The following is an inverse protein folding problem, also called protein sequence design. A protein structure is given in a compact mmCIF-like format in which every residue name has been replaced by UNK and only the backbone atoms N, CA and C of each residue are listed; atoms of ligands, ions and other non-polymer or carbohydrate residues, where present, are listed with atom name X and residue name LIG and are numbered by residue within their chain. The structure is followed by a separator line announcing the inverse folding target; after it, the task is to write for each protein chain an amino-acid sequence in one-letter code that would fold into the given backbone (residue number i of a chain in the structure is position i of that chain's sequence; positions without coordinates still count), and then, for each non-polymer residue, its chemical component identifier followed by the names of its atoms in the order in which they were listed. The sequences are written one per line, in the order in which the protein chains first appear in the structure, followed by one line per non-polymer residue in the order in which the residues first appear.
data_IF_930968965501
#
_entry.id   IF_930968965501
#
_cell.length_a   1.000
_cell.length_b   1.000
_cell.length_c   1.000
_cell.angle_alpha   90.00
_cell.angle_beta   90.00
_cell.angle_gamma   90.00
#
_symmetry.space_group_name_H-M   'P 1'
#
loop_
_entity.id
_entity.type
_entity.pdbx_description
1 polymer ?
#
# COMPACT_ATOMS: atom_id res chain seq x y z
N UNK A 1 18.30 12.13 -18.01
CA UNK A 1 17.32 10.68 -17.41
C UNK A 1 16.58 11.73 -16.50
N UNK A 2 15.16 11.55 -16.16
CA UNK A 2 14.44 12.28 -15.92
C UNK A 2 14.47 11.40 -14.62
N UNK A 3 14.70 12.02 -13.74
CA UNK A 3 15.05 11.70 -12.06
C UNK A 3 13.11 11.24 -12.10
N UNK A 4 12.44 9.82 -11.61
CA UNK A 4 11.23 9.19 -11.88
C UNK A 4 11.68 9.55 -10.19
N UNK A 5 10.71 10.51 -9.62
CA UNK A 5 10.15 10.88 -8.38
C UNK A 5 9.47 10.35 -7.64
N UNK A 6 10.62 8.41 -7.22
CA UNK A 6 9.41 7.62 -6.48
C UNK A 6 8.67 8.21 -5.80
N UNK A 7 7.37 7.32 -5.49
CA UNK A 7 6.62 7.97 -4.54
C UNK A 7 6.82 7.74 -3.40
N UNK A 8 7.69 8.52 -2.34
CA UNK A 8 8.14 8.51 -1.07
C UNK A 8 7.07 8.00 -0.16
N UNK A 9 7.15 6.28 0.06
CA UNK A 9 6.10 5.90 1.14
C UNK A 9 6.99 5.90 2.35
N UNK A 10 6.43 6.62 3.62
CA UNK A 10 6.50 6.55 4.66
C UNK A 10 6.66 4.78 5.37
N UNK A 11 7.81 4.84 6.45
CA UNK A 11 7.98 2.94 6.87
C UNK A 11 6.06 2.93 7.25
N UNK A 12 6.00 1.60 7.78
CA UNK A 12 4.51 1.00 7.99
C UNK A 12 4.33 1.56 9.72
N UNK A 13 3.11 2.24 9.47
CA UNK A 13 3.09 2.07 10.97
C UNK A 13 1.49 0.96 11.99
N UNK A 14 2.48 0.32 12.66
CA UNK A 14 1.67 -1.03 13.21
C UNK A 14 0.11 -0.21 14.36
N UNK A 15 0.72 0.54 14.59
CA UNK A 15 -0.30 1.15 15.80
C UNK A 15 -1.61 2.28 15.06
N UNK A 16 -1.43 2.33 13.70
CA UNK A 16 -1.92 3.34 13.10
C UNK A 16 -2.02 2.99 11.50
N UNK A 17 -2.73 1.79 10.91
CA UNK A 17 -2.55 1.25 9.51
C UNK A 17 -3.83 1.89 8.98
N UNK A 18 -4.56 2.67 9.54
CA UNK A 18 -5.54 3.86 8.52
C UNK A 18 -4.54 4.89 8.95
N UNK A 19 -4.14 5.75 9.49
CA UNK A 19 -3.48 6.88 9.20
C UNK A 19 -2.53 6.64 8.48
N UNK A 20 -2.00 5.08 8.46
CA UNK A 20 -0.42 4.90 7.25
C UNK A 20 -1.48 5.14 6.25
N UNK A 21 -2.30 4.28 5.52
CA UNK A 21 -2.97 4.76 4.66
C UNK A 21 -3.53 6.11 3.86
N UNK A 22 -3.82 6.76 5.13
CA UNK A 22 -4.54 7.85 4.51
C UNK A 22 -3.87 9.23 3.78
N UNK A 23 -2.46 9.06 3.88
CA UNK A 23 -1.65 10.23 3.32
C UNK A 23 -1.67 9.77 1.83
N UNK A 24 -1.58 7.84 1.78
CA UNK A 24 -1.18 7.42 0.33
C UNK A 24 -2.32 7.69 -1.22
N UNK A 25 -3.43 8.23 -0.92
CA UNK A 25 -4.17 8.92 -1.60
C UNK A 25 -4.00 9.57 -1.88
N UNK A 26 -3.33 10.44 -1.55
CA UNK A 26 -2.66 12.45 -1.90
C UNK A 26 -1.27 11.71 -2.38
N UNK A 27 -0.45 10.87 -2.06
CA UNK A 27 0.79 10.84 -2.65
C UNK A 27 0.56 10.41 -4.20
N UNK A 28 -0.39 9.10 -4.09
CA UNK A 28 -0.50 8.66 -5.26
C UNK A 28 -0.79 9.76 -6.63
N UNK A 29 -2.35 10.48 -6.01
CA UNK A 29 -2.51 11.76 -7.23
C UNK A 29 -1.72 12.48 -7.47
N UNK A 30 -0.62 13.03 -6.60
CA UNK A 30 0.57 13.83 -6.61
C UNK A 30 1.39 12.75 -7.05
N UNK A 31 1.55 11.67 -7.71
CA UNK A 31 2.88 11.39 -8.21
C UNK A 31 3.30 12.58 -9.40
N UNK A 32 4.78 12.46 -9.53
CA UNK A 32 5.48 13.41 -10.66
C UNK A 32 5.99 11.94 -11.36
N UNK A 33 5.88 12.48 -12.84
CA UNK A 33 5.72 13.15 -13.53
C UNK A 33 3.88 13.31 -14.03
N UNK A 34 3.37 12.13 -13.51
CA UNK A 34 1.97 12.07 -13.64
C UNK A 34 1.34 11.01 -12.32
N UNK A 35 0.30 11.22 -12.15
CA UNK A 35 -0.67 10.47 -11.00
C UNK A 35 -0.74 8.61 -11.08
N UNK A 36 -0.82 8.52 -10.46
CA UNK A 36 -0.65 6.92 -10.10
C UNK A 36 -2.13 6.77 -10.38
N UNK A 37 -2.52 6.22 -11.36
CA UNK A 37 -4.17 6.04 -11.05
C UNK A 37 -4.14 4.78 -11.06
N UNK A 38 -3.24 4.19 -11.82
CA UNK A 38 -4.10 2.37 -11.74
C UNK A 38 -3.98 1.56 -10.47
N UNK A 39 -4.90 0.70 -10.41
CA UNK A 39 -4.83 -0.26 -8.78
C UNK A 39 -3.85 -1.41 -8.86
N UNK A 40 -3.16 -1.95 -9.76
CA UNK A 40 -2.26 -2.66 -9.46
C UNK A 40 -0.99 -1.71 -9.64
N UNK A 41 -0.21 -0.83 -10.04
CA UNK A 41 0.80 0.07 -9.67
C UNK A 41 0.80 0.36 -8.41
N UNK A 42 -0.59 0.52 -7.62
CA UNK A 42 -0.89 1.33 -5.86
C UNK A 42 -0.41 0.26 -5.18
N UNK A 43 -1.14 -0.90 -5.46
CA UNK A 43 -0.82 -2.09 -5.22
C UNK A 43 0.42 -2.99 -4.81
N UNK A 44 1.19 -2.45 -6.30
CA UNK A 44 2.64 -2.81 -6.00
C UNK A 44 3.38 -1.58 -5.05
N UNK A 45 3.45 -0.56 -4.62
CA UNK A 45 4.04 0.32 -4.30
C UNK A 45 3.57 0.04 -3.00
N UNK A 46 2.40 -0.28 -2.35
CA UNK A 46 2.29 -0.84 -1.03
C UNK A 46 3.26 -2.05 -0.71
N UNK A 47 2.81 -2.82 -1.62
CA UNK A 47 3.91 -4.10 -0.86
C UNK A 47 5.34 -4.34 -0.79
N UNK A 48 5.92 -3.03 -2.00
CA UNK A 48 7.20 -3.41 -1.91
C UNK A 48 7.50 -2.17 -0.84
N UNK A 49 6.55 -1.52 -0.27
CA UNK A 49 6.90 -0.60 1.38
C UNK A 49 6.64 -1.07 2.18
N UNK A 50 5.91 -2.56 2.33
CA UNK A 50 5.35 -3.48 3.76
C UNK A 50 6.81 -3.82 4.51
N UNK A 51 7.26 -3.72 5.37
CA UNK A 51 7.74 -4.53 6.14
C UNK A 51 7.71 -6.52 6.27
N UNK A 52 8.70 -7.03 6.24
CA UNK A 52 8.23 -8.48 6.92
C UNK A 52 7.25 -9.07 7.24
N UNK A 53 7.18 -8.31 8.33
CA UNK A 53 5.92 -8.49 9.76
C UNK A 53 4.74 -8.33 8.99
N UNK A 54 4.74 -7.16 8.40
CA UNK A 54 2.96 -7.02 7.68
C UNK A 54 3.03 -7.50 6.40
N UNK A 55 3.71 -8.33 5.55
CA UNK A 55 3.73 -8.55 5.02
C UNK A 55 3.18 -10.34 5.18
N UNK A 56 3.74 -10.59 6.03
CA UNK A 56 3.18 -11.87 6.40
C UNK A 56 1.90 -12.16 7.22
N UNK A 57 1.40 -10.76 7.62
CA UNK A 57 -0.16 -11.03 8.13
C UNK A 57 -1.46 -10.89 6.93
N UNK A 58 -0.88 -10.35 5.70
CA UNK A 58 -1.64 -10.54 4.43
C UNK A 58 -0.82 -11.00 3.11
N UNK A 59 0.09 -12.41 3.70
CA UNK A 59 0.68 -13.34 2.75
C UNK A 59 -0.49 -13.50 1.66
N UNK A 60 -1.36 -14.20 1.63
CA UNK A 60 -2.22 -14.70 0.86
C UNK A 60 -3.14 -13.40 -0.02
N UNK A 61 -2.76 -11.63 0.32
CA UNK A 61 -3.50 -10.92 -0.17
C UNK A 61 -1.95 -10.81 -1.28
N UNK A 62 -1.30 -10.85 -0.96
CA UNK A 62 0.34 -10.65 -1.87
C UNK A 62 0.22 -11.72 -2.68
N UNK A 63 0.09 -13.26 -2.39
CA UNK A 63 0.12 -14.19 -3.23
C UNK A 63 -0.57 -14.77 -4.16
N UNK A 64 -1.64 -14.38 -4.04
CA UNK A 64 -2.93 -14.40 -4.79
C UNK A 64 -3.71 -12.95 -4.87
N UNK A 65 -3.22 -11.82 -5.37
CA UNK A 65 -3.64 -10.34 -5.57
C UNK A 65 -5.55 -10.38 -6.12
N UNK A 66 -6.07 -9.54 -5.47
CA UNK A 66 -7.72 -9.63 -6.38
C UNK A 66 -6.87 -8.82 -7.38
N UNK A 67 -7.64 -9.85 -8.68
CA UNK A 67 -7.51 -9.28 -9.91
C UNK A 67 -8.43 -7.89 -10.51
N UNK A 68 -9.25 -7.70 -9.97
CA UNK A 68 -9.87 -6.06 -9.99
C UNK A 68 -10.02 -5.14 -8.91
N UNK A 69 -9.45 -5.09 -7.89
CA UNK A 69 -9.44 -4.08 -6.93
C UNK A 69 -8.12 -4.34 -6.01
N UNK A 70 -6.84 -4.73 -6.32
CA UNK A 70 -5.48 -5.34 -5.37
C UNK A 70 -5.70 -4.59 -4.68
N UNK A 71 -5.38 -3.01 -4.82
CA UNK A 71 -5.07 -1.74 -4.05
C UNK A 71 -6.13 -2.20 -2.66
N UNK A 72 -7.52 -2.03 -2.87
CA UNK A 72 -8.05 -1.97 -1.97
C UNK A 72 -8.78 -2.93 -1.26
N UNK A 73 -8.30 -4.36 -1.90
CA UNK A 73 -8.32 -5.74 -1.09
C UNK A 73 -7.53 -5.37 0.06
N UNK A 74 -6.07 -5.36 -0.13
CA UNK A 74 -4.70 -4.92 0.23
C UNK A 74 -5.13 -3.99 1.78
N UNK A 75 -5.43 -2.97 1.29
CA UNK A 75 -5.73 -2.22 2.13
C UNK A 75 -6.65 -2.02 3.53
N UNK A 76 -7.92 -2.95 2.73
CA UNK A 76 -9.17 -3.25 3.73
C UNK A 76 -8.26 -4.52 4.80
N UNK A 77 -7.92 -5.71 4.29
CA UNK A 77 -6.72 -6.79 4.94
C UNK A 77 -6.23 -6.39 5.83
N UNK A 78 -5.33 -5.56 5.67
CA UNK A 78 -4.09 -5.20 6.19
C UNK A 78 -5.11 -4.40 7.65
N UNK A 79 -5.68 -3.62 7.32
CA UNK A 79 -5.86 -2.50 8.64
C UNK A 79 -6.70 -3.83 9.29
N UNK A 80 -7.76 -4.96 8.74
CA UNK A 80 -8.90 -5.31 9.93
C UNK A 80 -7.62 -6.30 10.53
N UNK A 81 -6.59 -7.38 10.08
CA UNK A 81 -5.68 -7.91 10.85
C UNK A 81 -4.89 -7.52 11.28
N UNK A 82 -4.45 -6.02 11.12
CA UNK A 82 -3.50 -5.48 12.15
C UNK A 82 -4.42 -4.87 13.42
N UNK A 83 -5.63 -4.27 13.27
CA UNK A 83 -5.95 -4.14 14.57
C UNK A 83 -6.94 -5.05 15.53
N UNK A 84 -6.90 -6.33 14.86
CA UNK A 84 -7.74 -7.26 15.42
C UNK A 84 -6.17 -7.98 16.18
N UNK A 85 -4.96 -7.77 15.70
CA UNK A 85 -3.71 -8.07 16.43
C UNK A 85 -3.00 -7.13 17.42
N UNK A 86 -3.89 -6.02 18.18
CA UNK A 86 -3.48 -5.07 18.61
C UNK A 86 -4.56 -5.19 20.32
#
# INVERSE_FOLDING_TARGET
MAEIAAVKIPPYNFSGPQLWFAPRKRTFSLGVPKPITDTCTKFNYIVSHLPPEAATIVRDIIINPDETVPYSAIKTQLIQRTDESS
#
